data_IF_705861910942
#
_entry.id   IF_705861910942
#
_cell.length_a   1.000
_cell.length_b   1.000
_cell.length_c   1.000
_cell.angle_alpha   90.00
_cell.angle_beta   90.00
_cell.angle_gamma   90.00
#
_symmetry.space_group_name_H-M   'P 1'
#
loop_
_entity.id
_entity.type
_entity.pdbx_description
1 polymer ?
2 non-polymer ?
3 non-polymer ?
4 water ?
#
# COMPACT_ATOMS: atom_id res chain seq x y z
N UNK A 1 0.42 -18.76 4.55
CA UNK A 1 0.58 -17.57 5.44
C UNK A 1 2.01 -17.53 5.97
N UNK A 2 2.49 -16.35 6.33
CA UNK A 2 3.84 -16.27 6.88
C UNK A 2 3.87 -15.58 8.24
N UNK A 3 2.68 -15.29 8.76
CA UNK A 3 2.56 -14.60 10.05
C UNK A 3 1.28 -15.03 10.75
N UNK A 4 1.31 -15.05 12.07
CA UNK A 4 0.11 -15.37 12.80
C UNK A 4 -0.21 -14.24 13.80
N UNK A 5 -1.25 -13.47 13.44
CA UNK A 5 -1.67 -12.25 14.17
C UNK A 5 -2.70 -12.59 15.22
N UNK A 6 -2.89 -11.71 16.22
CA UNK A 6 -4.03 -11.92 17.13
C UNK A 6 -5.33 -11.34 16.54
N UNK A 7 -6.44 -11.47 17.26
CA UNK A 7 -7.70 -10.97 16.73
C UNK A 7 -7.85 -9.44 16.87
N UNK A 8 -6.99 -8.81 17.70
CA UNK A 8 -6.90 -7.36 17.73
C UNK A 8 -5.46 -7.01 17.54
N UNK A 9 -5.18 -6.01 16.70
CA UNK A 9 -3.82 -5.55 16.43
C UNK A 9 -3.84 -4.04 16.30
N UNK A 10 -2.72 -3.39 16.52
CA UNK A 10 -2.66 -1.96 16.16
C UNK A 10 -2.29 -1.92 14.68
N UNK A 11 -2.96 -1.05 13.93
CA UNK A 11 -2.70 -0.90 12.49
C UNK A 11 -2.58 0.62 12.28
N UNK A 12 -1.75 1.02 11.34
CA UNK A 12 -1.52 2.45 11.16
C UNK A 12 -2.00 2.87 9.79
N UNK A 13 -2.84 3.92 9.74
CA UNK A 13 -3.28 4.52 8.48
C UNK A 13 -2.19 5.54 8.17
N UNK A 14 -1.21 5.12 7.37
CA UNK A 14 0.07 5.83 7.28
C UNK A 14 -0.04 7.26 6.74
N UNK A 15 -1.11 7.58 6.02
CA UNK A 15 -1.21 8.91 5.40
C UNK A 15 -1.28 10.00 6.48
N UNK A 16 -1.82 9.64 7.63
CA UNK A 16 -1.94 10.56 8.77
C UNK A 16 -1.20 10.05 10.01
N UNK A 17 -0.35 9.03 9.83
CA UNK A 17 0.34 8.37 10.97
C UNK A 17 -0.63 8.10 12.09
N UNK A 18 -1.78 7.54 11.75
CA UNK A 18 -2.88 7.38 12.71
C UNK A 18 -2.92 5.89 13.06
N UNK A 19 -2.58 5.57 14.29
CA UNK A 19 -2.60 4.17 14.75
C UNK A 19 -3.92 3.88 15.46
N UNK A 20 -4.62 2.83 15.03
CA UNK A 20 -5.94 2.47 15.56
C UNK A 20 -5.91 1.00 15.98
N UNK A 21 -6.74 0.65 16.95
CA UNK A 21 -7.00 -0.79 17.23
C UNK A 21 -7.86 -1.35 16.11
N UNK A 22 -7.45 -2.47 15.54
CA UNK A 22 -8.17 -3.07 14.42
C UNK A 22 -8.56 -4.48 14.86
N UNK A 23 -9.78 -4.89 14.57
CA UNK A 23 -10.16 -6.26 14.79
C UNK A 23 -9.96 -7.05 13.51
N UNK A 24 -9.31 -8.21 13.63
CA UNK A 24 -9.10 -9.08 12.46
C UNK A 24 -10.19 -10.14 12.52
N UNK A 25 -11.09 -10.08 11.53
CA UNK A 25 -12.38 -10.74 11.58
C UNK A 25 -12.50 -11.68 10.40
N UNK A 26 -12.27 -12.98 10.63
CA UNK A 26 -12.30 -13.95 9.54
C UNK A 26 -13.74 -14.26 9.07
N UNK A 27 -14.75 -13.79 9.82
CA UNK A 27 -16.15 -14.01 9.44
C UNK A 27 -16.67 -13.06 8.37
N UNK A 28 -15.91 -12.01 8.09
CA UNK A 28 -16.28 -10.97 7.10
C UNK A 28 -15.28 -10.92 5.93
N UNK A 29 -15.76 -10.76 4.71
CA UNK A 29 -14.85 -10.60 3.57
C UNK A 29 -14.22 -9.20 3.54
N UNK A 30 -15.02 -8.17 3.79
CA UNK A 30 -14.60 -6.78 3.60
C UNK A 30 -13.98 -6.17 4.83
N UNK A 31 -13.17 -5.14 4.63
CA UNK A 31 -12.65 -4.32 5.76
C UNK A 31 -13.56 -3.08 5.88
N UNK A 32 -13.66 -2.50 7.07
CA UNK A 32 -14.55 -1.35 7.27
C UNK A 32 -13.90 -0.40 8.26
N UNK A 33 -14.18 0.88 8.07
CA UNK A 33 -13.60 1.93 8.88
C UNK A 33 -14.67 2.98 9.13
N UNK A 34 -14.90 3.35 10.38
CA UNK A 34 -15.88 4.42 10.62
C UNK A 34 -15.33 5.76 10.15
N UNK A 35 -16.08 6.46 9.31
CA UNK A 35 -15.62 7.69 8.77
C UNK A 35 -16.86 8.57 8.63
N UNK A 36 -16.64 9.84 8.78
CA UNK A 36 -17.74 10.86 8.64
C UNK A 36 -17.39 11.97 7.64
N UNK A 37 -18.37 12.81 7.25
CA UNK A 37 -18.10 13.97 6.40
C UNK A 37 -17.51 13.59 5.05
N UNK A 38 -18.11 12.60 4.40
CA UNK A 38 -17.54 12.03 3.21
C UNK A 38 -17.95 12.87 2.00
N UNK A 39 -16.98 13.31 1.19
CA UNK A 39 -17.24 14.14 0.00
C UNK A 39 -16.51 13.56 -1.21
N UNK A 40 -17.14 13.62 -2.39
CA UNK A 40 -16.50 13.07 -3.59
C UNK A 40 -15.78 14.21 -4.30
N UNK A 41 -14.55 13.95 -4.75
CA UNK A 41 -13.81 14.89 -5.56
C UNK A 41 -13.29 14.14 -6.78
N UNK A 42 -12.87 14.86 -7.81
CA UNK A 42 -12.23 14.23 -8.96
C UNK A 42 -10.83 14.76 -9.09
N UNK A 43 -9.86 13.86 -9.19
CA UNK A 43 -8.50 14.23 -9.53
C UNK A 43 -8.21 13.66 -10.92
N UNK A 44 -8.14 14.54 -11.91
CA UNK A 44 -7.87 14.14 -13.30
C UNK A 44 -8.85 13.10 -13.80
N UNK A 45 -10.13 13.30 -13.49
CA UNK A 45 -11.18 12.41 -13.96
C UNK A 45 -11.26 11.13 -13.15
N UNK A 46 -10.42 11.00 -12.11
CA UNK A 46 -10.51 9.84 -11.19
C UNK A 46 -11.22 10.24 -9.90
N UNK A 47 -12.29 9.52 -9.52
CA UNK A 47 -13.00 9.84 -8.30
C UNK A 47 -12.23 9.43 -7.05
N UNK A 48 -12.22 10.35 -6.09
CA UNK A 48 -11.64 10.12 -4.78
C UNK A 48 -12.75 10.51 -3.82
N UNK A 49 -12.71 9.94 -2.61
CA UNK A 49 -13.51 10.47 -1.51
C UNK A 49 -12.59 11.09 -0.47
N UNK A 50 -12.98 12.26 0.01
CA UNK A 50 -12.34 12.86 1.19
C UNK A 50 -13.23 12.48 2.35
N UNK A 51 -12.61 12.08 3.46
CA UNK A 51 -13.39 11.67 4.61
C UNK A 51 -12.60 11.91 5.90
N UNK A 52 -13.35 11.97 6.99
CA UNK A 52 -12.74 12.16 8.31
C UNK A 52 -12.84 10.86 9.09
N UNK A 53 -11.74 10.49 9.76
CA UNK A 53 -11.84 9.54 10.86
C UNK A 53 -11.83 10.24 12.22
N UNK A 54 -12.94 10.14 12.99
CA UNK A 54 -13.01 10.79 14.31
C UNK A 54 -12.38 9.89 15.38
N UNK A 55 -11.61 10.46 16.30
CA UNK A 55 -11.01 9.64 17.36
C UNK A 55 -11.05 10.41 18.67
N UNK A 56 -10.62 9.77 19.74
CA UNK A 56 -10.46 10.49 21.02
C UNK A 56 -9.41 11.59 20.99
N UNK A 57 -8.46 11.49 20.07
CA UNK A 57 -7.45 12.57 19.95
C UNK A 57 -7.78 13.56 18.82
N UNK A 58 -9.07 13.61 18.44
CA UNK A 58 -9.48 14.50 17.36
C UNK A 58 -9.68 13.84 16.01
N UNK A 59 -9.88 14.68 15.01
CA UNK A 59 -10.30 14.21 13.69
C UNK A 59 -9.08 14.13 12.76
N UNK A 60 -9.06 13.13 11.84
CA UNK A 60 -7.97 12.96 10.84
C UNK A 60 -8.62 12.88 9.47
N UNK A 61 -8.14 13.71 8.55
CA UNK A 61 -8.72 13.78 7.21
C UNK A 61 -7.89 12.93 6.24
N UNK A 62 -8.58 12.16 5.39
CA UNK A 62 -7.92 11.35 4.39
C UNK A 62 -8.55 11.59 3.02
N UNK A 63 -7.82 11.23 1.96
CA UNK A 63 -8.45 11.06 0.63
C UNK A 63 -8.10 9.65 0.15
N UNK A 64 -9.03 9.00 -0.50
CA UNK A 64 -8.78 7.65 -1.01
C UNK A 64 -9.49 7.48 -2.34
N UNK A 65 -8.87 6.68 -3.23
CA UNK A 65 -9.48 6.37 -4.51
C UNK A 65 -10.83 5.71 -4.27
N UNK A 66 -11.86 6.14 -5.00
CA UNK A 66 -13.22 5.66 -4.80
C UNK A 66 -13.41 4.52 -5.79
N UNK A 67 -13.49 3.30 -5.27
CA UNK A 67 -13.41 2.13 -6.15
C UNK A 67 -14.70 1.33 -6.28
N UNK A 68 -15.73 1.71 -5.55
CA UNK A 68 -17.03 1.01 -5.73
C UNK A 68 -17.95 1.24 -4.55
N UNK A 69 -19.09 0.58 -4.56
CA UNK A 69 -20.02 0.62 -3.44
C UNK A 69 -20.36 -0.81 -3.14
N UNK A 70 -20.66 -1.11 -1.88
CA UNK A 70 -21.08 -2.47 -1.54
C UNK A 70 -22.26 -2.40 -0.63
N UNK A 71 -23.12 -3.40 -0.73
CA UNK A 71 -24.21 -3.54 0.21
C UNK A 71 -23.71 -4.14 1.53
N UNK A 72 -24.18 -3.57 2.63
CA UNK A 72 -23.92 -4.13 3.95
C UNK A 72 -25.24 -4.57 4.61
N UNK A 88 -29.74 -3.22 4.27
CA UNK A 88 -29.32 -3.36 2.88
C UNK A 88 -28.81 -2.00 2.38
N UNK A 89 -27.89 -1.44 3.16
CA UNK A 89 -27.39 -0.08 3.00
C UNK A 89 -26.17 -0.20 2.08
N UNK A 90 -26.05 0.65 1.05
CA UNK A 90 -24.81 0.66 0.24
C UNK A 90 -23.86 1.66 0.84
N UNK A 91 -22.59 1.27 0.99
CA UNK A 91 -21.54 2.16 1.46
C UNK A 91 -20.40 2.20 0.44
N UNK A 92 -19.64 3.31 0.44
CA UNK A 92 -18.59 3.44 -0.54
C UNK A 92 -17.35 2.67 -0.10
N UNK A 93 -16.58 2.23 -1.09
CA UNK A 93 -15.34 1.53 -0.85
C UNK A 93 -14.19 2.38 -1.37
N UNK A 94 -13.17 2.57 -0.55
CA UNK A 94 -11.99 3.37 -0.96
C UNK A 94 -10.72 2.55 -0.73
N UNK A 95 -9.62 2.98 -1.33
CA UNK A 95 -8.34 2.33 -1.09
C UNK A 95 -7.64 3.10 0.02
N UNK A 96 -7.04 2.36 0.96
CA UNK A 96 -6.44 2.96 2.16
C UNK A 96 -5.09 2.29 2.42
N UNK A 97 -4.04 3.11 2.63
CA UNK A 97 -2.67 2.61 2.91
C UNK A 97 -2.58 2.28 4.39
N UNK A 98 -2.34 1.01 4.69
CA UNK A 98 -2.39 0.51 6.08
C UNK A 98 -1.13 -0.30 6.41
N UNK A 99 -0.54 0.00 7.57
CA UNK A 99 0.63 -0.72 8.03
C UNK A 99 0.23 -1.64 9.20
N UNK A 100 0.63 -2.90 9.12
CA UNK A 100 0.38 -3.88 10.18
C UNK A 100 1.73 -4.54 10.43
N UNK A 101 2.31 -4.32 11.63
CA UNK A 101 3.69 -4.76 11.89
C UNK A 101 4.60 -4.06 10.91
N UNK A 102 5.47 -4.82 10.24
CA UNK A 102 6.39 -4.21 9.28
C UNK A 102 5.87 -4.21 7.83
N UNK A 103 4.60 -4.54 7.64
CA UNK A 103 4.08 -4.72 6.29
C UNK A 103 3.15 -3.56 5.98
N UNK A 104 3.26 -3.00 4.78
CA UNK A 104 2.32 -1.98 4.33
C UNK A 104 1.57 -2.50 3.10
N UNK A 105 0.25 -2.30 3.05
CA UNK A 105 -0.57 -2.73 1.90
C UNK A 105 -1.62 -1.66 1.59
N UNK A 106 -2.11 -1.68 0.37
CA UNK A 106 -3.20 -0.80 0.01
C UNK A 106 -4.40 -1.73 -0.09
N UNK A 107 -5.41 -1.38 0.70
CA UNK A 107 -6.49 -2.29 1.01
C UNK A 107 -7.83 -1.58 0.76
N UNK A 108 -8.80 -2.33 0.21
CA UNK A 108 -10.17 -1.84 0.02
C UNK A 108 -10.91 -1.82 1.36
N UNK A 109 -11.43 -0.65 1.71
CA UNK A 109 -12.16 -0.52 2.96
C UNK A 109 -13.48 0.19 2.72
N UNK A 110 -14.53 -0.35 3.35
CA UNK A 110 -15.85 0.29 3.38
C UNK A 110 -15.83 1.44 4.37
N UNK A 111 -16.49 2.55 4.04
CA UNK A 111 -16.57 3.65 4.98
C UNK A 111 -17.92 3.59 5.64
N UNK A 112 -17.96 3.33 6.94
CA UNK A 112 -19.25 2.97 7.56
C UNK A 112 -19.69 4.04 8.51
N UNK A 113 -21.02 4.08 8.72
CA UNK A 113 -21.68 5.18 9.41
C UNK A 113 -21.84 4.93 10.91
N UNK A 114 -21.74 3.67 11.34
CA UNK A 114 -22.02 3.35 12.73
C UNK A 114 -20.90 3.83 13.66
N UNK A 115 -21.30 4.61 14.68
CA UNK A 115 -20.41 5.14 15.71
C UNK A 115 -20.48 4.31 17.01
N UNK A 116 -21.30 3.23 16.99
CA UNK A 116 -21.35 2.23 18.06
C UNK A 116 -20.49 1.04 17.65
N UNK A 117 -19.45 0.76 18.44
CA UNK A 117 -18.47 -0.27 18.08
C UNK A 117 -17.36 -0.22 19.12
N UNK A 118 -16.57 -1.30 19.20
CA UNK A 118 -15.40 -1.27 20.08
C UNK A 118 -14.13 -0.83 19.34
N UNK A 119 -13.99 -1.28 18.08
CA UNK A 119 -12.79 -1.11 17.23
C UNK A 119 -13.14 -0.32 15.96
N UNK A 120 -12.46 0.82 15.77
CA UNK A 120 -12.76 1.71 14.65
C UNK A 120 -12.45 1.12 13.27
N UNK A 121 -11.59 0.10 13.21
CA UNK A 121 -11.15 -0.49 11.94
C UNK A 121 -11.38 -2.00 12.04
N UNK A 122 -12.00 -2.58 11.02
CA UNK A 122 -12.17 -4.04 10.99
C UNK A 122 -11.47 -4.51 9.73
N UNK A 123 -10.58 -5.50 9.84
CA UNK A 123 -9.90 -6.07 8.69
C UNK A 123 -10.51 -7.44 8.47
N UNK A 124 -11.09 -7.66 7.30
CA UNK A 124 -11.76 -8.92 7.00
C UNK A 124 -10.82 -9.84 6.25
N UNK A 125 -11.37 -10.86 5.61
CA UNK A 125 -10.58 -11.90 4.97
C UNK A 125 -9.71 -11.35 3.85
N UNK A 126 -10.25 -10.44 3.02
CA UNK A 126 -9.46 -9.91 1.93
C UNK A 126 -8.19 -9.23 2.46
N UNK A 127 -8.33 -8.40 3.50
CA UNK A 127 -7.19 -7.69 4.09
C UNK A 127 -6.22 -8.67 4.74
N UNK A 128 -6.74 -9.62 5.50
CA UNK A 128 -5.85 -10.59 6.20
C UNK A 128 -5.03 -11.35 5.15
N UNK A 129 -5.69 -11.72 4.04
CA UNK A 129 -4.99 -12.40 2.95
C UNK A 129 -3.94 -11.48 2.31
N UNK A 130 -4.30 -10.20 2.10
CA UNK A 130 -3.32 -9.23 1.56
C UNK A 130 -2.05 -9.18 2.42
N UNK A 131 -2.22 -9.29 3.74
CA UNK A 131 -1.08 -9.36 4.68
C UNK A 131 -0.50 -10.77 4.89
N UNK A 132 -1.02 -11.75 4.14
CA UNK A 132 -0.58 -13.15 4.21
C UNK A 132 -0.60 -13.72 5.63
N UNK A 133 -1.66 -13.38 6.37
CA UNK A 133 -1.77 -13.76 7.76
C UNK A 133 -2.77 -14.86 8.07
N UNK A 134 -2.55 -15.50 9.22
CA UNK A 134 -3.55 -16.31 9.88
C UNK A 134 -3.86 -15.62 11.23
N UNK A 135 -5.03 -15.90 11.80
CA UNK A 135 -5.44 -15.21 13.03
C UNK A 135 -5.61 -16.18 14.18
N UNK A 136 -4.86 -15.96 15.26
CA UNK A 136 -5.01 -16.80 16.45
C UNK A 136 -5.81 -15.97 17.44
N UNK A 137 -7.08 -16.33 17.69
CA UNK A 137 -7.90 -15.47 18.54
C UNK A 137 -7.59 -15.51 20.02
N UNK A 138 -6.69 -16.40 20.43
CA UNK A 138 -6.17 -16.38 21.81
C UNK A 138 -5.22 -15.21 22.05
N UNK A 139 -4.73 -14.58 20.98
CA UNK A 139 -3.68 -13.55 21.09
C UNK A 139 -4.19 -12.16 20.74
N UNK A 140 -3.56 -11.12 21.29
CA UNK A 140 -3.82 -9.74 20.84
C UNK A 140 -2.48 -9.02 20.77
N UNK A 141 -2.39 -8.05 19.85
CA UNK A 141 -1.26 -7.14 19.75
C UNK A 141 0.07 -7.89 19.61
N UNK A 142 0.11 -8.83 18.67
CA UNK A 142 1.33 -9.60 18.41
C UNK A 142 2.41 -8.76 17.74
N UNK A 143 2.01 -7.67 17.06
CA UNK A 143 2.97 -6.82 16.35
C UNK A 143 3.77 -6.04 17.40
N UNK A 144 3.27 -6.13 18.64
CA UNK A 144 3.99 -5.94 19.93
C UNK A 144 3.72 -4.63 20.65
N UNK B 1 -8.44 1.00 -17.75
CA UNK B 1 -7.48 1.97 -17.13
C UNK B 1 -8.16 3.29 -16.82
N UNK B 2 -7.62 4.05 -15.86
CA UNK B 2 -8.26 5.33 -15.52
C UNK B 2 -7.31 6.54 -15.55
N UNK B 3 -6.10 6.31 -16.03
CA UNK B 3 -5.10 7.34 -16.11
C UNK B 3 -4.24 7.06 -17.33
N UNK B 4 -3.76 8.12 -17.99
CA UNK B 4 -2.75 7.96 -19.02
C UNK B 4 -1.48 8.63 -18.51
N UNK B 5 -0.41 7.85 -18.34
CA UNK B 5 0.88 8.33 -17.84
C UNK B 5 1.86 8.53 -18.98
N UNK B 6 2.92 9.28 -18.76
CA UNK B 6 4.04 9.36 -19.72
C UNK B 6 4.92 8.14 -19.56
N UNK B 7 5.87 7.95 -20.48
CA UNK B 7 6.81 6.83 -20.37
C UNK B 7 7.89 7.08 -19.31
N UNK B 8 8.01 8.32 -18.83
CA UNK B 8 8.82 8.64 -17.66
C UNK B 8 7.94 9.45 -16.68
N UNK B 9 7.99 9.09 -15.40
CA UNK B 9 7.26 9.80 -14.33
C UNK B 9 8.14 9.84 -13.08
N UNK B 10 7.90 10.81 -12.20
CA UNK B 10 8.45 10.76 -10.86
C UNK B 10 7.58 9.80 -10.06
N UNK B 11 8.23 8.97 -9.27
CA UNK B 11 7.55 8.07 -8.35
C UNK B 11 8.32 8.15 -7.06
N UNK B 12 7.67 7.75 -5.98
CA UNK B 12 8.22 7.92 -4.65
C UNK B 12 8.19 6.59 -3.91
N UNK B 13 9.35 6.18 -3.43
CA UNK B 13 9.46 5.01 -2.56
C UNK B 13 9.14 5.55 -1.16
N UNK B 14 7.89 5.42 -0.74
CA UNK B 14 7.38 6.11 0.45
C UNK B 14 8.07 5.79 1.75
N UNK B 15 8.60 4.56 1.86
CA UNK B 15 9.31 4.10 3.08
C UNK B 15 10.42 5.06 3.51
N UNK B 16 11.10 5.69 2.55
CA UNK B 16 12.16 6.69 2.84
C UNK B 16 11.89 8.06 2.23
N UNK B 17 10.67 8.26 1.72
CA UNK B 17 10.25 9.48 1.02
C UNK B 17 11.18 9.82 -0.15
N UNK B 18 11.59 8.79 -0.90
CA UNK B 18 12.60 8.96 -1.96
C UNK B 18 11.92 9.08 -3.32
N UNK B 19 11.99 10.26 -3.93
CA UNK B 19 11.40 10.49 -5.26
C UNK B 19 12.45 10.27 -6.35
N UNK B 20 12.14 9.41 -7.31
CA UNK B 20 13.08 9.07 -8.39
C UNK B 20 12.37 9.17 -9.73
N UNK B 21 13.12 9.38 -10.81
CA UNK B 21 12.54 9.21 -12.16
C UNK B 21 12.33 7.72 -12.41
N UNK B 22 11.16 7.35 -12.92
CA UNK B 22 10.87 5.95 -13.22
C UNK B 22 10.53 5.84 -14.69
N UNK B 23 11.01 4.80 -15.38
CA UNK B 23 10.54 4.56 -16.74
C UNK B 23 9.38 3.58 -16.70
N UNK B 24 8.32 3.89 -17.43
CA UNK B 24 7.16 3.01 -17.50
C UNK B 24 7.27 2.22 -18.80
N UNK B 25 7.55 0.92 -18.65
CA UNK B 25 8.04 0.10 -19.73
C UNK B 25 7.08 -1.05 -20.00
N UNK B 26 6.25 -0.91 -21.04
CA UNK B 26 5.24 -1.96 -21.36
C UNK B 26 5.86 -3.21 -21.94
N UNK B 27 7.14 -3.13 -22.33
CA UNK B 27 7.87 -4.25 -22.88
C UNK B 27 8.26 -5.33 -21.88
N UNK B 28 8.24 -4.98 -20.59
CA UNK B 28 8.71 -5.86 -19.52
C UNK B 28 7.57 -6.16 -18.56
N UNK B 29 7.47 -7.40 -18.10
CA UNK B 29 6.49 -7.72 -17.07
C UNK B 29 6.88 -7.14 -15.69
N UNK B 30 8.15 -7.31 -15.33
CA UNK B 30 8.61 -7.03 -13.98
C UNK B 30 9.12 -5.61 -13.81
N UNK B 31 9.12 -5.15 -12.56
CA UNK B 31 9.71 -3.88 -12.19
C UNK B 31 11.11 -4.14 -11.65
N UNK B 32 11.99 -3.15 -11.72
CA UNK B 32 13.33 -3.30 -11.19
C UNK B 32 13.89 -1.99 -10.68
N UNK B 33 14.85 -2.07 -9.77
CA UNK B 33 15.40 -0.90 -9.10
C UNK B 33 16.89 -1.10 -8.85
N UNK B 34 17.69 -0.10 -9.21
CA UNK B 34 19.15 -0.16 -8.98
C UNK B 34 19.41 -0.16 -7.48
N UNK B 35 20.25 -1.19 -7.08
CA UNK B 35 20.47 -1.37 -5.60
C UNK B 35 21.80 -2.10 -5.25
N UNK B 36 22.45 -1.62 -4.19
CA UNK B 36 23.78 -2.14 -3.82
C UNK B 36 23.83 -2.56 -2.35
N UNK B 37 24.82 -3.39 -2.03
CA UNK B 37 25.01 -3.91 -0.67
C UNK B 37 23.77 -4.63 -0.14
N UNK B 38 23.18 -5.47 -1.02
CA UNK B 38 21.97 -6.24 -0.71
C UNK B 38 22.35 -7.41 0.23
N UNK B 39 21.70 -7.46 1.40
CA UNK B 39 21.95 -8.50 2.39
C UNK B 39 20.62 -9.02 2.96
N UNK B 40 20.62 -10.26 3.50
CA UNK B 40 19.37 -10.87 4.06
C UNK B 40 19.30 -10.76 5.57
N UNK B 41 18.16 -10.27 6.04
CA UNK B 41 17.83 -10.22 7.46
C UNK B 41 16.45 -10.90 7.62
N UNK B 42 16.15 -11.36 8.83
CA UNK B 42 14.85 -11.99 9.15
C UNK B 42 14.09 -11.07 10.10
N UNK B 43 12.76 -10.98 9.93
CA UNK B 43 11.94 -10.27 10.90
C UNK B 43 10.77 -11.17 11.27
N UNK B 44 10.78 -11.67 12.52
CA UNK B 44 9.78 -12.64 13.00
C UNK B 44 9.60 -13.85 12.08
N UNK B 45 10.73 -14.52 11.76
CA UNK B 45 10.66 -15.65 10.86
C UNK B 45 10.41 -15.36 9.38
N UNK B 46 10.22 -14.07 9.03
CA UNK B 46 9.98 -13.65 7.64
C UNK B 46 11.23 -12.98 7.00
N UNK B 47 11.66 -13.45 5.81
CA UNK B 47 12.85 -12.89 5.17
C UNK B 47 12.60 -11.51 4.55
N UNK B 48 13.53 -10.60 4.83
CA UNK B 48 13.53 -9.29 4.23
C UNK B 48 14.91 -9.10 3.61
N UNK B 49 14.97 -8.20 2.63
CA UNK B 49 16.25 -7.80 2.08
C UNK B 49 16.49 -6.36 2.49
N UNK B 50 17.73 -6.08 2.92
CA UNK B 50 18.18 -4.73 3.20
C UNK B 50 19.10 -4.34 2.04
N UNK B 51 19.05 -3.06 1.65
CA UNK B 51 19.75 -2.57 0.47
C UNK B 51 19.86 -1.06 0.46
N UNK B 52 20.78 -0.57 -0.30
CA UNK B 52 21.01 0.87 -0.44
C UNK B 52 20.73 1.31 -1.85
N UNK B 53 19.96 2.40 -1.97
CA UNK B 53 19.63 2.98 -3.29
C UNK B 53 20.48 4.24 -3.47
N UNK B 54 21.50 4.17 -4.35
CA UNK B 54 22.36 5.34 -4.50
C UNK B 54 21.74 6.39 -5.43
N UNK B 55 21.86 7.66 -5.03
CA UNK B 55 21.37 8.79 -5.84
C UNK B 55 22.37 9.94 -5.77
N UNK B 56 22.14 10.97 -6.59
CA UNK B 56 22.94 12.20 -6.55
C UNK B 56 22.86 12.91 -5.20
N UNK B 57 21.72 12.78 -4.52
CA UNK B 57 21.51 13.42 -3.21
C UNK B 57 22.04 12.59 -2.04
N UNK B 58 22.39 11.34 -2.31
CA UNK B 58 22.96 10.47 -1.27
C UNK B 58 22.41 9.07 -1.29
N UNK B 59 22.93 8.22 -0.40
CA UNK B 59 22.50 6.83 -0.30
C UNK B 59 21.27 6.71 0.59
N UNK B 60 20.31 5.90 0.16
CA UNK B 60 19.05 5.67 0.88
C UNK B 60 18.87 4.19 1.20
N UNK B 61 18.66 3.87 2.49
CA UNK B 61 18.57 2.48 2.94
C UNK B 61 17.13 1.99 3.10
N UNK B 62 16.84 0.81 2.55
CA UNK B 62 15.50 0.22 2.63
C UNK B 62 15.57 -1.19 3.17
N UNK B 63 14.44 -1.65 3.71
CA UNK B 63 14.16 -3.07 3.89
C UNK B 63 12.83 -3.40 3.19
N UNK B 64 12.81 -4.42 2.36
CA UNK B 64 11.56 -4.86 1.74
C UNK B 64 11.36 -6.34 1.99
N UNK B 65 10.11 -6.77 2.09
CA UNK B 65 9.77 -8.19 2.20
C UNK B 65 10.32 -8.96 1.01
N UNK B 66 11.04 -10.04 1.27
CA UNK B 66 11.58 -10.86 0.18
C UNK B 66 10.49 -11.77 -0.39
N UNK B 67 10.27 -11.71 -1.71
CA UNK B 67 9.24 -12.54 -2.34
C UNK B 67 9.70 -13.33 -3.58
N UNK B 68 11.01 -13.56 -3.73
CA UNK B 68 11.53 -14.44 -4.79
C UNK B 68 11.34 -15.89 -4.39
N UNK B 69 12.01 -16.82 -5.06
CA UNK B 69 11.85 -18.23 -4.70
C UNK B 69 13.12 -18.95 -4.19
N UNK B 70 13.28 -18.98 -2.87
CA UNK B 70 14.32 -19.79 -2.24
C UNK B 70 13.99 -20.05 -0.77
N UNK B 88 23.93 -17.24 -1.07
CA UNK B 88 23.74 -16.01 -1.83
C UNK B 88 22.42 -15.99 -2.61
N UNK B 89 21.69 -14.88 -2.54
CA UNK B 89 20.45 -14.68 -3.29
C UNK B 89 20.71 -14.15 -4.70
N UNK B 90 20.41 -14.98 -5.70
CA UNK B 90 20.70 -14.64 -7.10
C UNK B 90 19.54 -13.94 -7.80
N UNK B 91 18.33 -14.05 -7.23
CA UNK B 91 17.15 -13.33 -7.74
C UNK B 91 16.47 -12.52 -6.63
N UNK B 92 17.03 -11.34 -6.30
CA UNK B 92 16.50 -10.57 -5.18
C UNK B 92 15.23 -9.84 -5.62
N UNK B 93 14.07 -10.28 -5.14
CA UNK B 93 12.81 -9.64 -5.46
C UNK B 93 12.17 -9.21 -4.13
N UNK B 94 11.70 -7.97 -4.07
CA UNK B 94 11.11 -7.45 -2.82
C UNK B 94 9.80 -6.73 -3.10
N UNK B 95 8.98 -6.60 -2.06
CA UNK B 95 7.81 -5.75 -2.15
C UNK B 95 8.22 -4.34 -1.70
N UNK B 96 7.84 -3.36 -2.50
CA UNK B 96 8.06 -1.98 -2.15
C UNK B 96 6.76 -1.21 -2.34
N UNK B 97 6.53 -0.27 -1.44
CA UNK B 97 5.36 0.60 -1.55
C UNK B 97 5.75 1.83 -2.34
N UNK B 98 5.05 2.05 -3.44
CA UNK B 98 5.45 3.08 -4.42
C UNK B 98 4.26 4.00 -4.68
N UNK B 99 4.52 5.31 -4.66
CA UNK B 99 3.54 6.32 -4.99
C UNK B 99 3.78 6.89 -6.39
N UNK B 100 2.71 6.90 -7.19
CA UNK B 100 2.70 7.46 -8.55
C UNK B 100 1.48 8.39 -8.63
N UNK B 101 1.73 9.67 -8.81
CA UNK B 101 0.69 10.69 -8.66
C UNK B 101 0.07 10.56 -7.28
N UNK B 102 -1.24 10.42 -7.25
CA UNK B 102 -1.97 10.30 -5.98
C UNK B 102 -2.29 8.84 -5.62
N UNK B 103 -1.59 7.88 -6.23
CA UNK B 103 -1.89 6.46 -6.00
C UNK B 103 -0.71 5.84 -5.28
N UNK B 104 -0.98 5.02 -4.28
CA UNK B 104 0.06 4.17 -3.68
C UNK B 104 -0.28 2.69 -3.89
N UNK B 105 0.74 1.89 -4.26
CA UNK B 105 0.56 0.45 -4.46
C UNK B 105 1.72 -0.36 -3.92
N UNK B 106 1.46 -1.63 -3.60
CA UNK B 106 2.51 -2.61 -3.24
C UNK B 106 3.01 -3.29 -4.49
N UNK B 107 4.26 -3.01 -4.88
CA UNK B 107 4.83 -3.47 -6.14
C UNK B 107 5.98 -4.47 -5.91
N UNK B 108 6.02 -5.54 -6.71
CA UNK B 108 7.10 -6.50 -6.70
C UNK B 108 8.23 -5.93 -7.56
N UNK B 109 9.43 -5.81 -6.99
CA UNK B 109 10.56 -5.13 -7.64
C UNK B 109 11.81 -6.00 -7.59
N UNK B 110 12.42 -6.24 -8.76
CA UNK B 110 13.73 -6.86 -8.84
C UNK B 110 14.84 -5.88 -8.48
N UNK B 111 15.81 -6.37 -7.65
CA UNK B 111 17.02 -5.62 -7.31
C UNK B 111 18.19 -6.02 -8.22
N UNK B 112 18.83 -5.02 -8.81
CA UNK B 112 19.88 -5.24 -9.79
C UNK B 112 21.13 -4.40 -9.47
N UNK B 113 22.31 -5.05 -9.42
CA UNK B 113 23.53 -4.27 -9.26
C UNK B 113 23.82 -3.49 -10.54
N UNK B 114 22.99 -3.73 -11.57
CA UNK B 114 23.11 -3.09 -12.88
C UNK B 114 22.90 -1.58 -12.80
N UNK B 115 23.97 -0.85 -13.09
CA UNK B 115 24.01 0.61 -12.91
C UNK B 115 23.00 1.32 -13.81
N UNK B 116 22.15 2.12 -13.19
CA UNK B 116 21.13 2.90 -13.87
C UNK B 116 21.41 4.37 -13.64
N UNK B 117 21.74 5.12 -14.70
CA UNK B 117 21.95 6.56 -14.52
C UNK B 117 20.62 7.33 -14.51
N UNK B 118 19.89 7.24 -15.61
CA UNK B 118 18.75 8.11 -15.84
C UNK B 118 17.48 7.64 -15.15
N UNK B 119 17.13 6.36 -15.32
CA UNK B 119 15.96 5.83 -14.64
C UNK B 119 16.33 4.68 -13.71
N UNK B 120 16.62 5.02 -12.43
CA UNK B 120 16.95 4.02 -11.43
C UNK B 120 15.82 3.02 -11.20
N UNK B 121 14.59 3.43 -11.47
CA UNK B 121 13.41 2.56 -11.26
C UNK B 121 12.74 2.28 -12.60
N UNK B 122 12.43 1.02 -12.84
CA UNK B 122 11.70 0.66 -14.05
C UNK B 122 10.40 0.01 -13.60
N UNK B 123 9.28 0.51 -14.10
CA UNK B 123 7.95 -0.03 -13.81
C UNK B 123 7.47 -0.76 -15.05
N UNK B 124 7.31 -2.08 -14.91
CA UNK B 124 6.81 -2.91 -15.99
C UNK B 124 5.30 -3.06 -15.99
N UNK B 125 4.81 -4.01 -16.78
CA UNK B 125 3.37 -4.18 -16.99
C UNK B 125 2.65 -4.48 -15.68
N UNK B 126 3.24 -5.33 -14.84
CA UNK B 126 2.58 -5.73 -13.61
C UNK B 126 2.31 -4.47 -12.77
N UNK B 127 3.31 -3.60 -12.69
CA UNK B 127 3.20 -2.37 -11.90
C UNK B 127 2.21 -1.37 -12.54
N UNK B 128 2.33 -1.15 -13.86
CA UNK B 128 1.42 -0.23 -14.54
C UNK B 128 -0.03 -0.70 -14.40
N UNK B 129 -0.26 -2.01 -14.48
CA UNK B 129 -1.61 -2.56 -14.30
C UNK B 129 -2.10 -2.33 -12.85
N UNK B 130 -1.20 -2.49 -11.87
CA UNK B 130 -1.50 -2.26 -10.43
C UNK B 130 -1.97 -0.82 -10.25
N UNK B 131 -1.33 0.11 -10.98
CA UNK B 131 -1.74 1.54 -10.96
C UNK B 131 -2.92 1.86 -11.89
N UNK B 132 -3.46 0.85 -12.58
CA UNK B 132 -4.59 1.03 -13.49
C UNK B 132 -4.27 2.06 -14.59
N UNK B 133 -3.05 1.98 -15.14
CA UNK B 133 -2.59 3.01 -16.07
C UNK B 133 -2.43 2.52 -17.50
N UNK B 134 -2.47 3.47 -18.42
CA UNK B 134 -1.98 3.26 -19.78
C UNK B 134 -0.83 4.26 -19.96
N UNK B 135 0.05 4.01 -20.93
CA UNK B 135 1.26 4.82 -21.13
C UNK B 135 1.22 5.46 -22.50
N UNK B 136 1.29 6.79 -22.55
CA UNK B 136 1.40 7.49 -23.83
C UNK B 136 2.87 7.90 -23.96
N UNK B 137 3.60 7.26 -24.88
CA UNK B 137 5.04 7.57 -24.92
C UNK B 137 5.40 8.95 -25.49
N UNK B 138 4.40 9.71 -25.96
CA UNK B 138 4.67 11.10 -26.37
C UNK B 138 4.81 12.04 -25.16
N UNK B 139 4.36 11.56 -24.00
CA UNK B 139 4.36 12.36 -22.78
C UNK B 139 5.40 11.94 -21.75
N UNK B 140 5.80 12.90 -20.91
CA UNK B 140 6.61 12.63 -19.75
C UNK B 140 6.14 13.49 -18.57
N UNK B 141 6.33 12.98 -17.36
CA UNK B 141 6.03 13.70 -16.11
C UNK B 141 4.62 14.29 -16.07
N UNK B 142 3.62 13.46 -16.37
CA UNK B 142 2.25 13.95 -16.38
C UNK B 142 1.72 14.12 -14.95
N UNK B 143 2.33 13.43 -13.99
CA UNK B 143 1.91 13.56 -12.58
C UNK B 143 2.47 14.86 -12.01
N UNK B 144 3.10 15.60 -12.92
CA UNK B 144 3.55 16.97 -12.78
C UNK B 144 5.04 17.06 -12.47
X LIG C 1 -5.20 7.87 18.31
X LIG C 1 -4.89 8.99 17.85
X LIG C 1 -6.41 7.68 18.58
X LIG C 1 -4.19 6.80 18.57
X LIG D 1 -7.52 -7.03 24.50
X LIG D 1 -7.98 -6.16 23.74
X LIG D 1 -8.37 -7.84 24.93
X LIG D 1 -6.07 -7.08 24.91
X LIG E 1 -18.70 -12.95 3.87
X LIG E 1 -18.60 -13.05 2.63
X LIG E 1 -18.51 -14.01 4.53
X LIG E 1 -19.04 -11.63 4.52
X LIG F 1 -4.91 5.83 -2.17
X LIG F 1 -4.03 5.17 -2.82
X LIG F 1 -6.14 5.87 -2.43
X LIG G 1 -19.07 -11.04 12.24
X LIG G 1 -18.23 -11.11 11.35
X LIG G 1 -18.80 -11.13 13.43
X LIG H 1 -13.47 -14.61 0.63
X LIG H 1 -14.56 -15.15 0.35
X LIG H 1 -12.66 -15.02 1.48
X LIG I 1 2.53 -19.02 9.66
X LIG I 1 2.40 -20.19 9.26
X LIG I 1 3.60 -18.59 10.15
X LIG J 1 4.77 11.63 -7.94
X LIG J 1 5.32 11.11 -6.92
X LIG J 1 4.42 10.84 -8.86
X LIG J 1 4.55 13.11 -8.06
X LIG K 1 5.58 4.23 5.66
X LIG K 1 5.66 5.42 5.28
X LIG K 1 5.66 3.36 4.76
X LIG K 1 5.39 3.87 7.11
X LIG L 1 7.13 -3.52 2.55
X LIG L 1 7.92 -4.43 2.11
X LIG L 1 5.88 -3.56 2.81
#
# INVERSE_FOLDING_TARGET
SNAIYGYVEKATLIDQNLTLSAKLDTGAKSASLHAVNITEIEKKGIPYLRFTVPTKTGDYSFEGEYVGKVKIKVRSSETNPGLLRTTPIKRPVVLLNIKLGDKVRTIKVNLTNRKRFLYPLLLGRDAIIDFNGAVDPALTFTTKSK
SNAIYGYVEKATLIDQNLTLSAKLDTGAKSASLHAVNITEIEKKGIPYLRFTVPTKTGDYSFEGEYVGKVKIKVRSSETNPGLLRTTPIKRPVVLLNIKLGDKVRTIKVNLTNRKRFLYPLLLGRDAIIDFNGAVDPALTFTTKSK
ACT C O OXT CH3
ACT C O OXT CH3
ACT C O OXT CH3
FMT C O1 O2
FMT C O1 O2
FMT C O1 O2
FMT C O1 O2
ACT C O OXT CH3
ACT C O OXT CH3
FMT C O1 O2
#
